data_IF_412611948479
#
_entry.id   IF_412611948479
#
_cell.length_a   1.000
_cell.length_b   1.000
_cell.length_c   1.000
_cell.angle_alpha   90.00
_cell.angle_beta   90.00
_cell.angle_gamma   90.00
#
_symmetry.space_group_name_H-M   'P 1'
#
loop_
_entity.id
_entity.type
_entity.pdbx_description
1 polymer ?
#
# COMPACT_ATOMS: atom_id res chain seq x y z
N UNK A 1 13.93 -22.62 -2.88
CA UNK A 1 12.90 -22.91 -3.60
C UNK A 1 12.77 -23.93 -4.94
N UNK A 2 11.95 -24.85 -5.12
CA UNK A 2 11.79 -25.82 -6.25
C UNK A 2 11.29 -24.70 -7.18
N UNK A 3 11.96 -24.30 -8.07
CA UNK A 3 12.08 -23.62 -10.18
C UNK A 3 10.65 -24.74 -10.49
N UNK A 4 9.52 -24.24 -10.63
CA UNK A 4 8.57 -24.97 -11.28
C UNK A 4 9.35 -25.57 -12.73
N UNK A 5 9.41 -27.23 -12.91
CA UNK A 5 9.87 -27.58 -14.23
C UNK A 5 9.11 -27.57 -15.31
N UNK A 6 8.83 -26.46 -16.16
CA UNK A 6 7.61 -27.06 -17.06
C UNK A 6 7.94 -28.09 -17.64
N UNK A 7 8.36 -29.11 -17.89
CA UNK A 7 8.99 -30.28 -18.45
C UNK A 7 8.07 -31.84 -17.63
N UNK A 8 7.86 -31.41 -16.70
CA UNK A 8 7.31 -31.92 -15.48
C UNK A 8 5.49 -31.63 -15.58
N UNK A 9 4.99 -32.75 -15.87
CA UNK A 9 3.10 -32.87 -15.93
C UNK A 9 2.65 -32.71 -15.09
N UNK A 10 3.21 -32.65 -13.17
CA UNK A 10 2.65 -32.45 -12.02
C UNK A 10 2.88 -30.89 -11.69
N UNK A 11 4.33 -29.80 -12.43
CA UNK A 11 4.39 -28.81 -12.24
C UNK A 11 3.62 -28.47 -12.68
N UNK A 12 3.68 -28.45 -14.33
CA UNK A 12 2.27 -27.87 -15.65
C UNK A 12 0.95 -27.92 -14.66
N UNK A 13 0.48 -28.95 -14.18
CA UNK A 13 -0.93 -29.34 -13.71
C UNK A 13 -1.45 -28.21 -12.24
N UNK A 14 0.00 -28.14 -11.96
CA UNK A 14 0.07 -27.01 -10.51
C UNK A 14 0.18 -25.77 -11.27
N UNK A 15 0.73 -24.97 -11.84
CA UNK A 15 1.52 -23.79 -12.42
C UNK A 15 -0.36 -23.48 -13.12
N UNK A 16 -1.36 -24.56 -13.79
CA UNK A 16 -1.86 -23.95 -14.34
C UNK A 16 -3.36 -23.91 -13.35
N UNK A 17 -3.29 -25.00 -11.90
CA UNK A 17 -4.37 -24.81 -11.18
C UNK A 17 -4.66 -23.10 -10.75
N UNK A 18 -3.16 -22.92 -10.54
CA UNK A 18 -2.30 -21.61 -10.25
C UNK A 18 -3.04 -20.29 -11.01
N UNK A 19 -2.72 -20.51 -11.85
CA UNK A 19 -3.27 -19.43 -13.15
C UNK A 19 -4.69 -19.02 -13.04
N UNK A 20 -5.48 -20.32 -13.25
CA UNK A 20 -7.07 -20.42 -12.94
C UNK A 20 -7.44 -19.53 -11.79
N UNK A 21 -6.61 -19.80 -10.65
CA UNK A 21 -7.14 -18.89 -9.49
C UNK A 21 -6.59 -17.51 -9.58
N UNK A 22 -5.30 -17.26 -10.36
CA UNK A 22 -5.34 -15.81 -9.97
C UNK A 22 -6.19 -15.50 -10.89
N UNK A 23 -6.54 -15.74 -12.26
CA UNK A 23 -7.71 -15.04 -13.64
C UNK A 23 -8.85 -14.81 -12.35
N UNK A 24 -9.64 -15.86 -11.65
CA UNK A 24 -10.61 -15.78 -10.51
C UNK A 24 -10.63 -14.79 -9.80
N UNK A 25 -8.93 -13.99 -9.17
CA UNK A 25 -9.06 -13.47 -8.26
C UNK A 25 -8.67 -13.96 -6.93
N UNK A 26 -8.49 -15.28 -6.70
CA UNK A 26 -8.55 -15.95 -5.60
C UNK A 26 -7.03 -16.36 -5.07
N UNK A 27 -5.96 -16.07 -5.77
CA UNK A 27 -4.41 -16.10 -6.29
C UNK A 27 -3.71 -15.23 -6.08
N UNK A 28 -2.52 -14.65 -6.03
CA UNK A 28 -1.85 -13.84 -6.57
C UNK A 28 -0.26 -13.57 -7.73
N UNK A 29 -0.05 -13.40 -7.87
CA UNK A 29 1.46 -13.65 -8.75
C UNK A 29 2.65 -13.57 -7.73
N UNK A 30 2.63 -13.41 -6.18
CA UNK A 30 3.50 -13.91 -5.46
C UNK A 30 3.14 -15.42 -5.36
N UNK A 31 1.73 -15.87 -5.25
CA UNK A 31 1.20 -17.32 -5.05
C UNK A 31 1.68 -18.18 -6.28
N UNK A 32 1.66 -18.00 -7.87
CA UNK A 32 2.27 -18.42 -8.87
C UNK A 32 3.59 -18.40 -8.85
N UNK A 33 4.56 -17.36 -8.45
CA UNK A 33 5.48 -17.67 -8.54
C UNK A 33 6.62 -18.10 -7.12
N UNK A 34 5.49 -18.60 -6.04
CA UNK A 34 5.97 -18.85 -5.10
C UNK A 34 6.98 -17.99 -4.11
N UNK A 35 6.63 -16.62 -4.26
CA UNK A 35 7.66 -15.74 -3.58
C UNK A 35 6.94 -15.54 -1.91
N UNK A 36 8.27 -15.73 -1.17
CA UNK A 36 8.13 -15.81 0.17
C UNK A 36 7.74 -14.53 0.82
N UNK A 37 7.27 -14.05 1.59
CA UNK A 37 7.17 -12.77 2.17
C UNK A 37 8.42 -12.18 2.80
N UNK A 38 9.27 -13.11 3.34
CA UNK A 38 10.83 -12.70 3.36
C UNK A 38 11.43 -11.96 2.74
N UNK A 39 11.37 -12.34 1.51
CA UNK A 39 11.74 -11.93 -0.10
C UNK A 39 11.31 -10.59 -0.10
N UNK A 40 9.85 -10.42 -0.45
CA UNK A 40 9.14 -9.43 -0.89
C UNK A 40 9.40 -8.28 0.15
N UNK A 41 9.84 -8.45 1.43
CA UNK A 41 9.67 -7.43 2.78
C UNK A 41 11.03 -7.19 2.31
N UNK A 42 12.21 -7.85 1.49
CA UNK A 42 13.58 -7.89 1.89
C UNK A 42 13.38 -6.45 0.69
N UNK A 43 12.59 -6.46 -0.39
CA UNK A 43 12.45 -5.78 -1.59
C UNK A 43 11.86 -4.36 -1.36
N UNK A 44 10.95 -4.20 -0.19
CA UNK A 44 10.20 -3.27 0.47
C UNK A 44 11.83 -2.30 1.37
N UNK A 45 11.85 -2.63 1.99
CA UNK A 45 13.30 -2.00 2.74
C UNK A 45 14.42 -1.52 1.89
N UNK A 46 14.36 -2.27 0.74
CA UNK A 46 15.15 -1.41 -0.37
C UNK A 46 14.91 -0.23 -0.81
N UNK A 47 13.18 -0.41 -0.46
CA UNK A 47 12.78 0.98 -1.83
C UNK A 47 12.45 2.00 -0.43
N UNK A 48 12.17 1.26 0.62
CA UNK A 48 12.51 2.66 1.68
C UNK A 48 13.49 3.22 1.83
N UNK A 49 14.73 2.22 1.47
CA UNK A 49 15.99 2.75 1.65
C UNK A 49 16.38 4.23 0.57
N UNK A 50 15.94 3.81 -0.75
CA UNK A 50 15.82 4.77 -2.24
C UNK A 50 14.87 5.84 -1.36
N UNK A 51 13.65 5.82 -0.91
CA UNK A 51 12.69 6.55 -0.76
C UNK A 51 13.49 7.83 0.22
N UNK A 52 14.41 7.41 1.34
CA UNK A 52 14.65 8.36 2.67
C UNK A 52 15.99 8.52 2.08
N UNK A 53 16.80 8.43 0.79
CA UNK A 53 17.67 8.84 0.04
C UNK A 53 17.16 10.05 -1.11
N UNK A 54 15.79 10.46 -0.75
CA UNK A 54 15.34 11.00 -2.15
C UNK A 54 15.44 10.61 -3.33
N UNK A 55 15.48 9.36 -3.56
CA UNK A 55 15.22 8.55 -4.70
C UNK A 55 14.58 7.99 -5.19
N UNK A 56 13.57 8.92 -5.16
CA UNK A 56 11.76 8.74 -5.04
C UNK A 56 11.38 7.71 -6.89
N UNK A 57 11.73 7.89 -7.66
CA UNK A 57 11.71 7.57 -8.91
C UNK A 57 11.97 5.57 -8.20
N UNK A 58 13.20 5.51 -8.20
CA UNK A 58 13.56 3.34 -8.01
C UNK A 58 12.54 3.42 -6.55
N UNK A 59 12.34 3.63 -5.65
CA UNK A 59 11.41 3.55 -4.58
C UNK A 59 9.89 3.20 -5.41
N UNK A 60 9.59 4.26 -5.93
CA UNK A 60 8.40 3.83 -6.79
C UNK A 60 8.45 2.54 -7.60
N UNK A 61 9.57 2.47 -8.31
CA UNK A 61 9.55 1.21 -9.21
C UNK A 61 9.54 0.15 -8.75
N UNK A 62 10.01 -0.05 -7.14
CA UNK A 62 10.05 -0.71 -6.19
C UNK A 62 8.50 -1.94 -5.67
N UNK A 63 7.91 -0.15 -5.38
CA UNK A 63 6.43 -0.22 -4.72
C UNK A 63 5.60 -0.52 -5.62
N UNK A 64 5.76 0.29 -6.89
CA UNK A 64 4.71 -0.51 -8.23
C UNK A 64 4.83 -2.06 -8.26
N UNK A 65 5.96 -2.79 -8.07
CA UNK A 65 6.36 -3.87 -8.78
C UNK A 65 5.87 -4.72 -7.53
N UNK A 66 6.06 -4.44 -6.50
CA UNK A 66 5.56 -5.33 -5.11
C UNK A 66 4.03 -5.24 -5.04
N UNK A 67 3.01 -4.22 -5.73
CA UNK A 67 2.30 -4.18 -5.65
C UNK A 67 1.39 -4.85 -6.33
N UNK A 68 2.06 -4.71 -7.78
CA UNK A 68 1.78 -5.75 -8.54
C UNK A 68 1.82 -7.17 -8.62
N UNK A 69 2.67 -8.10 -7.59
CA UNK A 69 2.86 -8.97 -7.28
C UNK A 69 2.20 -9.32 -6.46
N UNK A 70 1.85 -8.75 -5.31
CA UNK A 70 0.79 -9.12 -4.25
C UNK A 70 -0.15 -7.64 -3.79
N UNK A 71 -1.28 -7.39 -4.82
CA UNK A 71 -2.12 -6.62 -4.52
C UNK A 71 -2.81 -6.45 -3.21
N UNK A 72 -2.76 -7.59 -2.52
CA UNK A 72 -3.48 -7.98 -1.44
C UNK A 72 -2.74 -7.65 -0.38
N UNK A 73 -1.63 -7.29 -0.13
CA UNK A 73 -1.07 -6.45 0.98
C UNK A 73 -1.35 -5.24 1.49
N UNK A 74 -2.18 -4.86 2.03
CA UNK A 74 -1.66 -3.34 2.74
C UNK A 74 -1.04 -2.48 2.50
N UNK A 75 0.42 -3.09 3.36
CA UNK A 75 1.83 -2.41 3.83
C UNK A 75 2.17 -2.23 2.22
N UNK A 76 2.19 -2.85 0.97
CA UNK A 76 2.63 -1.99 -0.20
C UNK A 76 2.22 -1.38 -0.62
N UNK A 77 0.36 -1.68 -0.67
CA UNK A 77 -0.68 0.03 -0.63
C UNK A 77 -0.44 0.71 -0.46
N UNK A 78 -0.17 0.82 0.96
CA UNK A 78 0.24 1.83 1.80
C UNK A 78 1.08 2.66 0.96
N UNK A 79 2.57 2.28 0.84
CA UNK A 79 4.04 2.06 0.95
C UNK A 79 3.92 2.79 -0.85
N UNK A 80 3.09 2.27 -1.39
CA UNK A 80 3.08 2.94 -2.84
C UNK A 80 2.14 4.08 -2.95
N UNK A 81 1.34 4.44 -2.13
CA UNK A 81 0.70 5.74 -1.78
C UNK A 81 1.40 6.59 -1.35
N UNK A 82 2.60 6.40 -0.19
CA UNK A 82 3.45 7.39 0.21
C UNK A 82 4.40 7.98 -0.89
N UNK A 83 4.79 6.76 -1.85
CA UNK A 83 6.14 6.81 -3.16
C UNK A 83 5.17 7.86 -4.07
N UNK A 84 3.94 7.65 -4.46
CA UNK A 84 3.35 7.92 -5.55
C UNK A 84 3.26 9.58 -5.33
N UNK A 85 2.36 9.64 -4.04
CA UNK A 85 2.50 11.47 -3.04
C UNK A 85 3.98 12.23 -3.48
N UNK A 86 5.07 11.65 -2.90
CA UNK A 86 6.51 12.03 -3.25
C UNK A 86 6.47 12.15 -4.40
N UNK A 87 6.21 11.36 -5.52
CA UNK A 87 6.41 11.89 -7.01
C UNK A 87 5.45 12.81 -7.29
N UNK A 88 4.59 13.08 -6.78
CA UNK A 88 3.88 14.13 -7.25
C UNK A 88 2.30 13.72 -7.82
N UNK A 89 2.08 12.47 -7.65
CA UNK A 89 1.26 11.66 -8.17
C UNK A 89 0.13 11.71 -7.58
N UNK A 90 -0.41 12.64 -7.24
CA UNK A 90 -1.73 12.29 -6.08
C UNK A 90 -2.59 11.38 -6.81
N UNK A 91 -3.52 11.54 -7.56
CA UNK A 91 -4.09 10.85 -8.49
C UNK A 91 -3.81 9.27 -7.68
N UNK A 92 -2.46 8.87 -8.52
CA UNK A 92 -1.73 7.31 -7.92
C UNK A 92 -1.75 6.91 -6.14
N UNK A 93 -1.96 8.05 -5.48
CA UNK A 93 -1.71 8.03 -4.13
C UNK A 93 -3.12 7.60 -3.55
N UNK A 94 -3.93 8.47 -3.98
CA UNK A 94 -5.47 8.42 -3.59
C UNK A 94 -5.86 6.52 -3.74
N UNK A 95 -5.72 6.25 -5.00
CA UNK A 95 -6.00 4.77 -5.63
C UNK A 95 -4.93 3.83 -4.74
N UNK A 96 -3.56 3.99 -4.29
CA UNK A 96 -3.21 2.98 -3.50
C UNK A 96 -3.58 2.95 -1.96
N UNK A 97 -3.84 4.03 -1.44
CA UNK A 97 -4.79 4.60 -0.27
C UNK A 97 -5.80 3.81 -0.06
N UNK A 98 -6.83 3.86 -1.09
CA UNK A 98 -8.33 3.62 -0.92
C UNK A 98 -7.93 2.21 -1.44
N UNK A 99 -7.02 0.90 -1.54
CA UNK A 99 -6.94 -0.15 -1.83
C UNK A 99 -6.31 -0.59 -0.02
N UNK A 100 -5.34 -0.06 0.55
CA UNK A 100 -4.87 0.09 1.93
C UNK A 100 -6.21 0.23 2.76
N UNK A 101 -6.99 0.88 2.66
CA UNK A 101 -8.36 1.64 3.22
C UNK A 101 -9.32 0.54 3.17
N UNK A 102 -9.35 -0.20 2.32
CA UNK A 102 -9.99 -1.57 2.18
C UNK A 102 -10.02 -2.84 2.73
N UNK A 103 -8.37 -3.16 2.66
CA UNK A 103 -7.72 -4.31 3.40
C UNK A 103 -7.83 -3.93 4.74
N UNK A 104 -7.42 -3.07 5.21
CA UNK A 104 -6.68 -2.49 6.77
C UNK A 104 -7.74 -1.29 7.28
N UNK A 105 -9.14 -1.62 7.45
CA UNK A 105 -9.96 -0.45 7.79
C UNK A 105 -9.90 0.17 8.80
N UNK A 106 -8.97 -0.29 9.46
CA UNK A 106 -8.57 -0.37 11.42
C UNK A 106 -7.34 0.24 11.32
N UNK A 107 -6.45 0.46 10.38
CA UNK A 107 -5.54 1.42 10.47
C UNK A 107 -5.79 3.08 10.11
N UNK A 108 -5.12 3.38 11.22
CA UNK A 108 -5.13 5.14 11.27
C UNK A 108 -4.54 5.81 10.34
N UNK A 109 -3.32 4.66 10.25
CA UNK A 109 -2.05 5.75 9.45
C UNK A 109 -2.49 5.45 7.84
N UNK A 110 -3.21 4.78 7.44
CA UNK A 110 -3.75 4.65 5.67
C UNK A 110 -4.89 6.49 5.10
N UNK A 111 -5.95 6.48 6.95
CA UNK A 111 -6.66 7.72 6.41
C UNK A 111 -5.74 8.93 7.01
N UNK A 112 -5.09 8.84 7.51
CA UNK A 112 -3.87 10.12 7.64
C UNK A 112 -3.52 10.31 6.30
N UNK A 113 -2.38 9.25 5.99
CA UNK A 113 -1.90 9.25 4.51
C UNK A 113 -2.75 9.71 3.10
N UNK A 114 -3.82 9.14 3.37
CA UNK A 114 -5.37 9.54 2.39
C UNK A 114 -5.27 10.92 2.30
N UNK A 115 -5.94 11.32 3.43
CA UNK A 115 -5.64 13.06 4.19
C UNK A 115 -4.98 13.75 3.49
N UNK A 116 -3.97 13.52 3.88
CA UNK A 116 -2.53 14.03 3.31
C UNK A 116 -2.51 14.80 1.79
N UNK A 117 -2.94 13.80 0.98
CA UNK A 117 -3.00 13.50 -0.78
C UNK A 117 -3.88 13.97 -0.62
N UNK A 118 -5.48 14.32 -0.49
CA UNK A 118 -6.65 14.87 -0.44
C UNK A 118 -5.89 16.77 -0.10
N UNK A 119 -4.92 16.76 0.75
CA UNK A 119 -5.32 18.00 1.45
C UNK A 119 -4.27 19.24 0.13
N UNK A 120 -3.27 18.13 0.08
CA UNK A 120 -2.13 18.32 -1.44
C UNK A 120 -2.91 18.64 -2.63
N UNK A 121 -4.16 18.21 -2.76
CA UNK A 121 -5.06 18.48 -3.94
C UNK A 121 -6.44 19.46 -3.87
N UNK A 122 -6.27 20.23 -2.55
CA UNK A 122 -7.60 20.91 -2.49
C UNK A 122 -8.64 20.73 -1.33
N UNK A 123 -8.68 18.93 -1.71
CA UNK A 123 -10.17 18.35 -1.27
C UNK A 123 -9.81 18.90 0.12
N UNK A 124 -10.07 20.11 0.52
CA UNK A 124 -9.79 19.89 2.34
C UNK A 124 -11.62 19.41 2.90
N UNK A 125 -12.57 19.64 2.53
CA UNK A 125 -13.89 18.33 3.00
C UNK A 125 -13.52 16.87 3.36
N UNK A 126 -12.77 16.62 1.80
CA UNK A 126 -12.76 15.53 1.67
C UNK A 126 -11.52 14.42 2.96
N UNK A 127 -10.66 15.49 3.13
CA UNK A 127 -9.57 15.40 4.05
C UNK A 127 -9.82 15.20 5.56
N UNK A 128 -10.77 16.06 5.80
CA UNK A 128 -11.47 16.02 7.05
C UNK A 128 -12.17 14.81 7.61
N UNK A 129 -12.98 14.27 6.55
CA UNK A 129 -13.29 13.01 6.88
C UNK A 129 -12.37 11.85 7.30
N UNK A 130 -11.62 11.71 6.22
CA UNK A 130 -10.46 10.55 6.85
C UNK A 130 -9.97 11.10 8.17
N UNK A 131 -9.29 12.14 8.37
CA UNK A 131 -8.79 12.48 9.72
C UNK A 131 -9.83 12.53 10.90
N UNK A 132 -11.11 12.64 10.82
CA UNK A 132 -11.94 12.16 11.66
C UNK A 132 -12.03 10.89 12.13
N UNK A 133 -12.41 9.78 11.12
CA UNK A 133 -12.10 8.62 11.18
C UNK A 133 -10.80 8.13 11.65
N UNK A 134 -9.94 8.71 11.20
CA UNK A 134 -8.40 8.30 11.63
C UNK A 134 -8.58 8.64 13.51
N UNK A 135 -9.02 10.50 13.32
CA UNK A 135 -9.19 9.99 15.66
C UNK A 135 -10.16 9.56 16.20
N UNK A 136 -11.09 8.99 15.42
CA UNK A 136 -12.48 8.00 16.28
C UNK A 136 -11.38 6.50 16.07
N UNK A 137 -10.41 6.29 15.73
CA UNK A 137 -9.86 5.42 16.26
C UNK A 137 -8.80 4.66 17.48
N UNK A 138 -9.00 3.54 17.88
CA UNK A 138 -8.53 3.27 19.47
C UNK A 138 -7.40 4.69 20.23
N UNK A 139 -8.46 5.38 20.85
CA UNK A 139 -7.42 6.28 21.56
C UNK A 139 -7.04 5.78 22.72
N UNK A 140 -5.14 5.57 22.51
CA UNK A 140 -4.47 5.20 23.39
C UNK A 140 -3.17 4.92 23.13
N UNK A 141 -2.39 6.39 23.06
CA UNK A 141 -1.54 7.05 23.07
C UNK A 141 -1.27 6.46 21.98
N UNK A 142 -1.56 6.14 20.61
CA UNK A 142 -1.64 5.93 19.19
C UNK A 142 -0.98 7.48 18.71
N UNK A 143 0.57 7.72 18.02
CA UNK A 143 0.80 8.94 17.56
C UNK A 143 0.02 9.19 16.50
N UNK A 144 -0.37 8.64 15.37
CA UNK A 144 -1.28 9.00 14.38
C UNK A 144 -2.58 9.44 15.01
N UNK A 145 -3.15 9.08 15.67
CA UNK A 145 -4.56 9.42 16.20
C UNK A 145 -4.46 10.78 16.49
N UNK A 146 -3.17 10.89 17.54
CA UNK A 146 -2.74 12.18 18.38
C UNK A 146 -2.59 13.01 16.96
N UNK A 147 -2.39 12.68 15.86
CA UNK A 147 -1.79 13.78 14.26
C UNK A 147 -2.36 13.97 13.87
N UNK A 148 -3.68 13.25 13.60
CA UNK A 148 -5.05 13.26 12.76
C UNK A 148 -5.74 14.41 13.62
N UNK A 149 -5.92 14.87 14.87
CA UNK A 149 -6.28 15.17 15.97
C UNK A 149 -5.80 16.71 15.68
N UNK A 150 -4.60 17.03 15.89
CA UNK A 150 -3.94 17.57 15.77
C UNK A 150 -4.09 18.61 14.16
N UNK A 151 -4.15 17.79 12.89
CA UNK A 151 -4.70 18.53 11.87
C UNK A 151 -5.51 18.96 11.72
N UNK A 152 -6.85 18.04 12.36
CA UNK A 152 -8.31 18.36 12.62
C UNK A 152 -8.39 20.13 13.13
N UNK A 153 -7.51 20.17 14.02
CA UNK A 153 -7.17 21.68 15.18
C UNK A 153 -6.79 22.64 14.08
N UNK A 154 -5.48 22.23 13.29
CA UNK A 154 -4.74 23.42 12.46
C UNK A 154 -6.05 23.72 10.94
N UNK A 155 -7.06 22.71 10.56
CA UNK A 155 -7.57 22.85 9.61
C UNK A 155 -9.12 23.80 9.74
N UNK A 156 -9.60 23.58 10.92
CA UNK A 156 -10.78 24.29 11.55
C UNK A 156 -10.45 25.54 11.57
N UNK A 157 -9.04 25.88 12.66
CA UNK A 157 -8.46 27.92 12.81
C UNK A 157 -8.23 28.97 11.35
N UNK A 158 -8.62 28.04 10.27
CA UNK A 158 -8.44 28.95 8.94
C UNK A 158 -9.68 28.81 8.60
#
# INVERSE_FOLDING_TARGET
>A
MAVLDPDDPKDEARLDALLQRWADGKATLRDVRGYSDDELYAIAKTAYFFFYQGRVSEARTLFQGLYAVNPTDAYFAKALGVVEMAAGNGQGALAAFDVAAKLTPHDPSVYVGRAEVKLAMGQKPQALEDLRRAAAMQPGDDPVVRKAAAMITALSRR
#
